data_IF_165325656515
#
_entry.id   IF_165325656515
#
_cell.length_a   1.000
_cell.length_b   1.000
_cell.length_c   1.000
_cell.angle_alpha   90.00
_cell.angle_beta   90.00
_cell.angle_gamma   90.00
#
_symmetry.space_group_name_H-M   'P 1'
#
loop_
_entity.id
_entity.type
_entity.pdbx_description
1 polymer ?
#
# COMPACT_ATOMS: atom_id res chain seq x y z
N UNK A 1 -4.00 -21.90 -5.09
CA UNK A 1 -4.55 -20.73 -4.36
C UNK A 1 -4.60 -19.26 -5.41
N UNK A 2 -5.90 -18.53 -5.15
CA UNK A 2 -5.66 -17.28 -6.02
C UNK A 2 -4.97 -16.42 -5.90
N UNK A 3 -3.81 -16.61 -7.22
CA UNK A 3 -2.94 -14.81 -7.47
C UNK A 3 -4.02 -14.18 -7.41
N UNK A 4 -3.76 -12.67 -6.71
CA UNK A 4 -4.10 -11.44 -7.14
C UNK A 4 -4.60 -11.12 -9.03
N UNK A 5 -6.02 -11.10 -9.15
CA UNK A 5 -6.04 -11.36 -10.57
C UNK A 5 -5.57 -10.48 -11.01
N UNK A 6 -5.20 -9.89 -12.46
CA UNK A 6 -4.21 -9.06 -13.44
C UNK A 6 -4.41 -7.43 -13.18
N UNK A 7 -6.17 -7.14 -12.80
CA UNK A 7 -6.60 -6.47 -13.06
C UNK A 7 -6.22 -5.22 -11.29
N UNK A 8 -6.15 -6.46 -10.53
CA UNK A 8 -5.84 -5.93 -8.94
C UNK A 8 -4.09 -5.60 -9.11
N UNK A 9 -3.49 -6.39 -9.85
CA UNK A 9 -2.04 -6.11 -9.47
C UNK A 9 -1.51 -4.92 -10.18
N UNK A 10 -2.48 -4.44 -11.71
CA UNK A 10 -2.12 -3.35 -12.52
C UNK A 10 -3.19 -2.34 -11.58
N UNK A 11 -3.83 -2.15 -11.16
CA UNK A 11 -4.10 -1.40 -9.61
C UNK A 11 -3.43 -0.70 -8.88
N UNK A 12 -2.84 -1.96 -7.83
CA UNK A 12 -1.61 -1.96 -6.96
C UNK A 12 -0.71 -1.23 -7.89
N UNK A 13 -0.13 -1.79 -8.76
CA UNK A 13 1.34 -1.01 -9.59
C UNK A 13 0.29 0.76 -9.40
N UNK A 14 -0.21 0.92 -10.27
CA UNK A 14 -0.69 2.29 -10.50
C UNK A 14 -1.29 3.22 -9.63
N UNK A 15 -1.37 2.41 -8.37
CA UNK A 15 -1.77 3.34 -6.93
C UNK A 15 -0.51 3.33 -6.28
N UNK A 16 0.61 2.47 -6.40
CA UNK A 16 2.07 2.18 -5.97
C UNK A 16 2.73 3.55 -6.98
N UNK A 17 2.84 3.59 -7.72
CA UNK A 17 3.31 4.20 -8.67
C UNK A 17 3.31 5.89 -8.25
N UNK A 18 1.98 6.14 -7.99
CA UNK A 18 1.55 7.37 -7.99
C UNK A 18 1.84 8.09 -6.86
N UNK A 19 2.18 7.29 -6.00
CA UNK A 19 1.99 7.57 -4.65
C UNK A 19 3.73 7.96 -4.54
N UNK A 20 4.81 7.55 -5.18
CA UNK A 20 6.12 7.48 -5.22
C UNK A 20 6.61 8.88 -6.09
N UNK A 21 6.02 8.84 -7.04
CA UNK A 21 6.02 10.10 -7.90
C UNK A 21 6.04 11.48 -6.96
N UNK A 22 4.69 11.12 -5.77
CA UNK A 22 4.76 12.49 -5.26
C UNK A 22 5.81 12.14 -4.20
N UNK A 23 6.24 11.56 -3.60
CA UNK A 23 6.89 11.47 -2.10
C UNK A 23 8.07 10.94 -2.05
N UNK A 24 8.46 10.81 -2.93
CA UNK A 24 10.56 9.93 -3.44
C UNK A 24 10.85 11.33 -4.72
N UNK A 25 12.25 11.83 -3.93
CA UNK A 25 13.09 12.56 -5.02
C UNK A 25 13.66 11.43 -5.75
N UNK A 26 13.54 11.66 -6.56
CA UNK A 26 14.47 10.45 -7.83
C UNK A 26 15.20 11.36 -8.92
N UNK A 27 15.15 12.52 -8.63
CA UNK A 27 16.37 13.64 -9.57
C UNK A 27 17.40 13.55 -8.87
N UNK A 28 17.88 12.90 -7.51
CA UNK A 28 19.45 13.03 -7.26
C UNK A 28 19.76 11.56 -7.02
N UNK A 29 21.13 11.64 -6.70
CA UNK A 29 22.25 10.27 -6.87
C UNK A 29 21.19 9.20 -5.68
N UNK A 30 20.64 9.87 -4.61
CA UNK A 30 19.98 8.95 -3.47
C UNK A 30 18.71 9.05 -3.71
N UNK A 31 18.44 7.75 -2.63
CA UNK A 31 16.86 7.75 -2.85
C UNK A 31 16.49 8.52 -1.44
N UNK A 32 15.76 9.76 -1.49
CA UNK A 32 14.88 10.79 -0.65
C UNK A 32 13.71 10.56 -1.22
N UNK A 33 13.07 10.77 0.55
CA UNK A 33 11.84 10.73 0.31
C UNK A 33 11.31 12.51 0.77
N UNK A 34 10.66 13.20 0.19
CA UNK A 34 10.24 14.35 -0.14
C UNK A 34 9.06 14.53 1.62
N UNK A 35 8.94 16.15 2.15
CA UNK A 35 8.35 16.10 3.36
C UNK A 35 6.90 15.79 3.73
N UNK A 36 6.19 15.72 1.96
CA UNK A 36 4.88 15.21 2.16
C UNK A 36 4.45 14.36 2.66
N UNK A 37 5.33 13.22 2.72
CA UNK A 37 5.57 11.34 3.34
C UNK A 37 4.84 12.04 4.64
N UNK A 38 4.80 13.42 5.53
CA UNK A 38 4.47 13.47 6.93
C UNK A 38 3.47 13.82 7.29
N UNK A 39 2.65 14.04 5.94
CA UNK A 39 1.04 13.77 5.91
C UNK A 39 0.64 12.59 5.74
N UNK A 40 1.26 11.90 5.57
CA UNK A 40 0.65 10.30 5.46
C UNK A 40 0.11 9.73 7.15
N UNK A 41 -0.92 9.08 7.01
CA UNK A 41 -1.30 8.55 8.43
C UNK A 41 0.41 7.77 9.14
N UNK A 42 0.14 7.09 9.98
CA UNK A 42 0.99 6.15 10.53
C UNK A 42 1.15 4.94 9.73
N UNK A 43 -0.28 4.41 9.60
CA UNK A 43 -0.53 3.35 8.76
C UNK A 43 -0.38 3.36 7.42
N UNK A 44 -0.45 4.55 6.84
CA UNK A 44 -0.14 4.49 5.27
C UNK A 44 1.17 4.60 5.04
N UNK A 45 2.28 5.42 5.76
CA UNK A 45 3.63 5.47 6.04
C UNK A 45 4.25 4.17 6.49
N UNK A 46 3.61 2.92 7.07
CA UNK A 46 4.24 1.89 7.88
C UNK A 46 3.70 0.85 6.44
N UNK A 47 3.06 1.06 5.84
CA UNK A 47 2.90 0.54 4.95
C UNK A 47 3.45 0.50 3.78
N UNK A 48 3.51 2.33 3.37
CA UNK A 48 4.53 2.58 2.21
C UNK A 48 5.85 2.19 2.27
N UNK A 49 6.49 2.39 3.45
CA UNK A 49 7.57 1.77 4.06
C UNK A 49 8.05 0.44 3.73
N UNK A 50 6.69 -0.47 4.44
CA UNK A 50 6.92 -2.06 3.71
C UNK A 50 7.18 -2.56 2.65
N UNK A 51 6.58 -1.73 1.81
CA UNK A 51 6.51 -1.90 -0.07
C UNK A 51 7.58 -1.85 -0.42
N UNK A 52 8.06 -0.05 -0.16
CA UNK A 52 9.18 0.02 -0.35
C UNK A 52 10.64 -1.07 0.18
N UNK A 53 10.65 -1.16 1.45
CA UNK A 53 11.44 -2.08 1.75
C UNK A 53 11.14 -3.67 1.03
N UNK A 54 10.40 -4.03 0.60
CA UNK A 54 10.09 -5.12 -0.15
C UNK A 54 10.27 -5.20 -1.63
N UNK A 55 10.48 -3.87 -2.25
CA UNK A 55 11.06 -3.65 -3.80
C UNK A 55 12.50 -3.68 -3.86
N UNK A 56 13.00 -3.02 -2.86
CA UNK A 56 14.42 -2.85 -2.42
C UNK A 56 15.51 -4.62 -2.05
N UNK A 57 13.79 -4.82 -1.35
CA UNK A 57 14.90 -6.30 -1.05
C UNK A 57 14.59 -7.37 -2.30
N UNK A 58 13.91 -7.28 -3.21
CA UNK A 58 13.49 -8.05 -4.70
C UNK A 58 14.75 -7.72 -5.69
N UNK A 59 14.93 -6.58 -5.64
CA UNK A 59 16.17 -5.98 -6.69
C UNK A 59 17.34 -6.33 -6.03
N UNK A 60 17.67 -6.43 -4.67
CA UNK A 60 18.52 -6.64 -4.40
C UNK A 60 18.96 -8.29 -4.44
N UNK A 61 18.09 -9.12 -4.11
CA UNK A 61 17.99 -10.28 -4.84
C UNK A 61 17.94 -10.51 -6.10
N UNK A 62 17.66 -9.83 -6.68
CA UNK A 62 18.08 -10.22 -8.56
C UNK A 62 19.00 -9.75 -9.04
N UNK A 63 19.69 -8.80 -7.83
CA UNK A 63 21.46 -7.94 -8.43
C UNK A 63 22.21 -9.32 -7.99
N UNK A 64 21.71 -9.89 -7.28
CA UNK A 64 22.77 -11.35 -6.51
C UNK A 64 22.47 -12.82 -7.46
N UNK A 65 21.74 -12.47 -8.51
CA UNK A 65 21.38 -13.54 -9.13
C UNK A 65 20.07 -14.44 -8.66
N UNK A 66 19.44 -14.25 -7.80
CA UNK A 66 18.52 -14.93 -6.81
C UNK A 66 17.28 -14.86 -7.81
N UNK A 67 16.73 -15.47 -8.07
CA UNK A 67 15.18 -15.51 -9.08
C UNK A 67 14.12 -15.52 -7.70
N UNK A 68 12.75 -14.64 -7.66
CA UNK A 68 11.42 -14.86 -6.60
C UNK A 68 10.87 -16.22 -7.19
N UNK A 69 10.58 -16.68 -6.07
CA UNK A 69 9.84 -17.97 -6.32
C UNK A 69 8.70 -17.87 -5.71
N UNK A 70 8.37 -17.50 -4.34
CA UNK A 70 7.04 -17.20 -3.98
C UNK A 70 7.38 -16.48 -2.24
N UNK A 71 6.23 -16.36 -1.75
CA UNK A 71 5.99 -15.41 -0.36
C UNK A 71 6.39 -16.74 0.69
N UNK A 72 7.02 -16.60 1.37
CA UNK A 72 7.91 -18.10 2.41
C UNK A 72 6.59 -18.68 2.88
N UNK A 73 5.44 -18.15 3.79
CA UNK A 73 4.61 -18.38 4.27
C UNK A 73 3.66 -19.70 3.31
N UNK A 74 3.32 -19.38 1.82
CA UNK A 74 3.22 -20.12 0.53
C UNK A 74 3.83 -21.59 0.68
N UNK A 75 5.07 -21.12 0.78
CA UNK A 75 6.02 -22.91 1.06
C UNK A 75 6.24 -22.99 2.01
N UNK A 76 6.45 -22.48 3.28
CA UNK A 76 6.93 -23.08 4.49
C UNK A 76 5.93 -23.03 5.30
N UNK A 77 6.18 -24.43 5.90
CA UNK A 77 4.97 -24.49 7.03
C UNK A 77 5.61 -24.27 8.37
N UNK A 78 5.12 -23.29 8.84
CA UNK A 78 5.72 -22.80 10.30
C UNK A 78 5.14 -22.63 11.45
N UNK A 79 5.34 -22.64 12.63
CA UNK A 79 4.82 -22.21 13.72
C UNK A 79 5.34 -21.01 14.65
N UNK A 80 6.69 -20.75 13.70
CA UNK A 80 7.21 -20.07 14.43
C UNK A 80 7.55 -18.61 13.13
N UNK A 81 8.10 -17.47 13.39
CA UNK A 81 8.40 -16.69 12.72
C UNK A 81 8.67 -17.07 11.46
N UNK A 82 8.75 -16.52 10.30
CA UNK A 82 8.83 -16.74 8.63
C UNK A 82 9.57 -15.52 8.27
N UNK A 83 10.18 -15.87 7.23
CA UNK A 83 10.64 -14.31 6.84
C UNK A 83 9.55 -14.73 5.10
N UNK A 84 9.71 -13.20 4.71
CA UNK A 84 8.35 -12.46 3.64
C UNK A 84 8.77 -13.72 2.52
N UNK A 85 10.01 -14.31 2.06
CA UNK A 85 10.02 -14.25 0.61
C UNK A 85 11.32 -15.75 0.26
N UNK A 86 10.95 -16.64 -0.32
CA UNK A 86 11.64 -17.27 -0.65
C UNK A 86 11.80 -17.29 -2.36
N UNK A 87 13.22 -17.05 -2.77
CA UNK A 87 13.99 -17.34 -3.98
C UNK A 87 14.73 -18.39 -3.81
N UNK A 88 15.38 -18.50 -5.63
CA UNK A 88 15.95 -19.96 -6.16
C UNK A 88 17.38 -19.17 -6.79
N UNK A 89 18.46 -19.93 -6.08
CA UNK A 89 19.94 -19.68 -6.89
C UNK A 89 19.75 -20.55 -8.46
N UNK A 90 20.57 -19.80 -9.08
CA UNK A 90 20.91 -20.61 -10.22
C UNK A 90 21.04 -22.44 -10.42
N UNK A 91 21.78 -22.60 -9.17
CA UNK A 91 21.63 -24.54 -8.72
C UNK A 91 20.73 -24.62 -8.48
N UNK A 92 19.24 -23.83 -8.16
CA UNK A 92 17.89 -24.95 -7.75
C UNK A 92 17.67 -25.08 -6.16
N UNK A 93 18.99 -24.12 -5.29
CA UNK A 93 19.10 -23.61 -4.25
C UNK A 93 18.03 -22.89 -3.67
N UNK A 94 17.36 -23.35 -2.42
CA UNK A 94 16.14 -22.21 -1.39
C UNK A 94 17.31 -20.95 -1.28
N UNK A 95 16.74 -19.99 -1.14
CA UNK A 95 16.92 -18.83 -0.17
C UNK A 95 16.13 -18.01 0.53
N UNK A 96 16.03 -17.44 1.84
CA UNK A 96 15.28 -16.85 2.68
C UNK A 96 15.38 -15.17 2.48
N UNK A 97 14.59 -14.35 1.90
CA UNK A 97 14.56 -13.02 2.65
C UNK A 97 13.75 -12.10 3.42
N UNK A 98 13.86 -11.80 3.79
CA UNK A 98 13.23 -10.63 5.07
C UNK A 98 13.01 -9.48 4.56
N UNK A 99 12.47 -8.77 4.54
CA UNK A 99 12.13 -7.05 3.92
C UNK A 99 11.71 -6.70 5.14
N UNK A 100 12.55 -5.58 5.67
CA UNK A 100 12.34 -4.56 6.64
C UNK A 100 12.73 -2.94 6.10
N UNK A 101 11.27 -2.06 6.03
CA UNK A 101 11.07 -0.66 5.75
C UNK A 101 10.78 0.10 6.47
N UNK A 102 10.92 1.17 6.69
CA UNK A 102 11.04 2.21 7.85
C UNK A 102 11.14 3.43 7.55
N UNK A 103 9.97 4.74 7.54
CA UNK A 103 10.59 6.21 7.24
C UNK A 103 9.92 6.58 7.98
N UNK A 104 11.32 7.05 9.08
CA UNK A 104 11.08 7.74 10.49
C UNK A 104 11.74 8.98 10.47
N UNK A 105 11.69 10.19 10.91
CA UNK A 105 12.80 11.36 11.23
C UNK A 105 13.84 10.93 12.29
N UNK A 106 13.81 9.66 13.09
CA UNK A 106 14.58 8.95 13.85
C UNK A 106 15.39 7.81 13.09
N UNK A 107 15.04 7.74 11.54
CA UNK A 107 15.69 6.80 10.88
C UNK A 107 17.33 6.74 10.78
N UNK A 108 18.55 6.26 11.47
CA UNK A 108 19.70 5.78 11.24
C UNK A 108 20.30 4.28 10.53
N UNK A 109 21.95 4.84 10.31
CA UNK A 109 22.72 3.31 9.80
C UNK A 109 22.10 2.47 10.93
N UNK A 110 22.53 2.38 12.20
CA UNK A 110 22.53 1.92 13.24
C UNK A 110 20.90 1.07 13.57
N UNK A 111 20.57 2.12 13.62
CA UNK A 111 18.93 1.44 13.52
C UNK A 111 18.80 0.21 12.59
N UNK A 112 18.90 0.58 10.89
CA UNK A 112 18.85 -0.37 9.91
C UNK A 112 19.62 -1.32 10.49
N UNK A 113 20.77 -1.41 11.36
CA UNK A 113 21.52 -2.40 10.80
C UNK A 113 21.24 -3.34 12.25
N UNK A 114 20.40 -3.25 13.16
CA UNK A 114 19.84 -3.21 14.30
C UNK A 114 18.67 -4.45 13.83
N UNK A 115 17.96 -3.49 12.79
CA UNK A 115 16.93 -4.05 12.39
C UNK A 115 16.61 -5.23 11.26
N UNK A 116 17.87 -5.29 10.80
CA UNK A 116 18.44 -6.42 9.55
C UNK A 116 18.78 -7.79 10.31
N UNK A 117 19.73 -7.28 11.13
CA UNK A 117 20.42 -8.37 12.49
C UNK A 117 19.36 -9.01 12.97
N UNK A 118 18.51 -8.01 13.69
CA UNK A 118 17.44 -9.00 14.82
C UNK A 118 16.06 -9.61 13.88
N UNK A 119 16.14 -9.27 12.64
CA UNK A 119 15.26 -10.13 11.55
C UNK A 119 15.51 -11.32 10.99
N UNK A 120 17.42 -11.39 10.96
CA UNK A 120 17.92 -12.77 10.55
C UNK A 120 17.74 -13.38 11.24
N UNK A 121 17.89 -13.64 12.38
CA UNK A 121 18.09 -14.17 13.76
C UNK A 121 16.28 -15.11 13.94
N UNK A 122 15.71 -14.03 13.94
CA UNK A 122 14.05 -14.74 14.59
C UNK A 122 13.59 -15.15 13.32
N UNK A 123 13.99 -14.74 11.60
CA UNK A 123 13.00 -15.25 11.08
C UNK A 123 13.87 -16.04 9.55
N UNK A 124 15.16 -15.80 9.94
CA UNK A 124 15.58 -16.45 8.58
C UNK A 124 16.72 -17.75 9.05
N UNK A 125 17.61 -16.91 9.97
CA UNK A 125 18.27 -18.00 10.88
C UNK A 125 17.82 -19.51 11.51
N UNK A 126 16.33 -19.59 11.74
CA UNK A 126 16.16 -21.08 11.66
C UNK A 126 15.59 -21.81 10.84
N UNK A 127 15.61 -21.16 9.89
CA UNK A 127 15.78 -21.95 8.29
C UNK A 127 16.88 -22.37 7.40
N UNK A 128 17.87 -21.45 7.58
CA UNK A 128 18.84 -21.98 6.74
C UNK A 128 19.80 -22.97 7.02
N UNK A 129 20.16 -24.09 6.17
CA UNK A 129 20.43 -25.39 6.25
C UNK A 129 19.55 -26.40 7.00
N UNK A 130 18.55 -26.00 6.34
CA UNK A 130 17.50 -27.29 6.70
C UNK A 130 16.38 -26.82 5.60
N UNK A 131 15.70 -28.29 5.70
CA UNK A 131 14.98 -28.68 4.73
C UNK A 131 13.26 -28.32 5.50
N UNK A 132 12.66 -27.59 5.67
CA UNK A 132 11.48 -27.21 6.32
C UNK A 132 9.88 -28.07 5.54
N UNK A 133 9.56 -28.27 6.33
CA UNK A 133 8.16 -29.13 5.65
C UNK A 133 7.73 -27.82 4.95
N UNK A 134 7.01 -28.58 4.04
CA UNK A 134 5.95 -28.06 3.34
C UNK A 134 4.05 -26.98 4.14
N UNK A 135 3.85 -26.85 3.66
CA UNK A 135 2.49 -25.98 4.02
C UNK A 135 1.84 -26.97 4.50
N UNK A 136 0.78 -26.66 5.96
CA UNK A 136 0.17 -27.98 6.63
C UNK A 136 0.61 -29.20 6.82
N UNK A 137 2.55 -28.73 7.26
CA UNK A 137 3.06 -30.37 7.13
C UNK A 137 3.10 -31.27 5.99
N UNK A 138 3.22 -30.15 4.66
CA UNK A 138 2.90 -30.90 3.74
C UNK A 138 4.96 -31.75 3.23
N UNK A 139 4.93 -32.47 2.16
CA UNK A 139 6.68 -32.48 1.34
C UNK A 139 7.40 -31.46 2.02
N UNK A 140 8.82 -31.52 2.70
CA UNK A 140 9.17 -30.14 2.43
C UNK A 140 9.79 -29.98 0.84
N UNK A 141 9.96 -28.53 1.34
CA UNK A 141 10.18 -27.50 -0.20
C UNK A 141 11.69 -27.54 -0.53
N UNK A 142 12.03 -28.19 0.06
CA UNK A 142 13.83 -27.78 -0.91
C UNK A 142 14.80 -27.72 0.52
N UNK A 143 16.23 -27.61 0.64
CA UNK A 143 16.69 -27.21 1.14
C UNK A 143 17.61 -25.71 0.59
N UNK A 144 17.21 -24.85 2.19
CA UNK A 144 17.63 -23.40 2.26
C UNK A 144 19.35 -23.55 2.41
N UNK A 145 19.36 -23.10 1.61
CA UNK A 145 21.20 -22.66 1.39
C UNK A 145 22.08 -21.90 2.10
N UNK A 146 20.57 -20.35 2.02
CA UNK A 146 21.60 -19.44 2.54
C UNK A 146 19.98 -17.88 2.85
N UNK A 147 20.48 -17.17 3.43
CA UNK A 147 19.45 -16.40 4.02
C UNK A 147 19.54 -14.99 3.87
N UNK A 148 18.74 -14.16 3.69
CA UNK A 148 18.77 -12.70 4.09
C UNK A 148 17.73 -11.96 4.56
N UNK A 149 18.15 -10.90 5.40
CA UNK A 149 17.33 -10.05 6.43
C UNK A 149 17.86 -8.12 5.44
N UNK A 150 17.24 -7.72 5.09
CA UNK A 150 17.32 -6.61 4.30
C UNK A 150 16.84 -5.23 5.37
N UNK A 151 17.11 -4.33 5.50
CA UNK A 151 16.61 -3.10 6.46
C UNK A 151 17.31 -2.16 5.80
N UNK A 152 15.51 -1.28 5.26
CA UNK A 152 15.30 -0.11 4.42
C UNK A 152 15.35 0.89 5.52
N UNK A 153 16.02 1.91 6.10
CA UNK A 153 15.51 3.31 6.61
C UNK A 153 15.75 4.41 5.89
N UNK A 154 14.75 5.43 6.19
CA UNK A 154 14.73 6.62 5.65
C UNK A 154 14.17 7.92 6.15
N UNK A 155 14.69 9.13 6.55
CA UNK A 155 14.54 9.93 6.90
C UNK A 155 13.52 10.61 6.09
N UNK A 156 12.39 11.55 6.91
CA UNK A 156 11.25 12.08 5.46
C UNK A 156 12.00 13.38 6.01
N UNK A 157 11.64 14.66 4.51
CA UNK A 157 11.88 15.81 4.83
C UNK A 157 13.04 16.56 3.86
N UNK A 158 13.16 15.95 2.83
CA UNK A 158 13.78 16.59 1.45
C UNK A 158 12.90 17.59 0.81
N UNK A 159 13.58 18.96 1.16
CA UNK A 159 12.83 19.68 0.35
C UNK A 159 13.20 19.80 -0.87
N UNK A 160 12.21 19.92 -2.28
CA UNK A 160 12.23 19.96 -3.18
C UNK A 160 12.53 21.25 -4.12
N UNK A 161 13.67 21.85 -4.37
CA UNK A 161 13.88 23.23 -4.83
C UNK A 161 15.20 23.56 -5.19
N UNK A 162 15.33 24.39 -6.49
CA UNK A 162 16.61 24.77 -6.87
C UNK A 162 17.13 26.11 -6.11
N UNK A 163 16.34 26.61 -4.74
CA UNK A 163 16.82 27.32 -3.93
C UNK A 163 17.04 27.31 -2.56
N UNK A 164 16.43 25.99 -2.46
CA UNK A 164 17.53 25.19 -1.34
C UNK A 164 18.92 25.05 -0.62
N UNK A 165 19.16 25.36 0.47
CA UNK A 165 20.73 25.40 0.37
C UNK A 165 20.89 23.36 0.23
N UNK A 166 21.84 23.17 -0.70
CA UNK A 166 22.61 22.02 -0.83
C UNK A 166 22.15 21.08 0.51
N UNK A 167 21.60 20.08 0.89
CA UNK A 167 22.01 19.58 2.08
C UNK A 167 23.12 19.67 2.73
N UNK A 168 23.53 19.79 3.93
CA UNK A 168 25.18 19.36 4.44
C UNK A 168 25.68 17.84 3.20
N UNK A 169 26.45 17.91 2.82
CA UNK A 169 27.53 16.94 1.62
C UNK A 169 27.15 15.52 2.27
N UNK A 170 26.86 15.37 3.44
CA UNK A 170 27.02 13.97 4.03
C UNK A 170 25.99 13.48 5.11
N UNK A 171 24.93 14.32 5.19
CA UNK A 171 23.91 13.21 5.47
C UNK A 171 22.96 12.65 4.64
N UNK A 172 23.31 11.27 4.94
CA UNK A 172 22.94 9.98 3.80
C UNK A 172 21.08 10.32 4.50
N UNK A 173 20.35 10.23 3.78
CA UNK A 173 18.92 10.56 4.20
C UNK A 173 18.16 9.29 3.91
N UNK A 174 18.87 8.36 3.47
CA UNK A 174 18.26 6.65 3.25
C UNK A 174 19.18 5.56 4.21
N UNK A 175 18.79 4.95 4.20
CA UNK A 175 20.65 3.79 5.06
C UNK A 175 19.51 2.62 4.69
N UNK A 176 20.86 1.56 4.53
CA UNK A 176 20.15 0.09 3.80
C UNK A 176 21.22 -0.55 4.65
N UNK A 177 21.01 -1.65 5.66
CA UNK A 177 21.52 -2.81 6.02
C UNK A 177 20.93 -4.20 5.65
N UNK A 178 22.09 -5.07 5.62
CA UNK A 178 21.95 -6.39 4.90
C UNK A 178 21.93 -7.43 6.18
N UNK A 179 21.70 -7.76 6.50
CA UNK A 179 22.30 -9.29 8.00
C UNK A 179 21.87 -10.58 6.39
N UNK A 180 23.12 -11.32 6.14
CA UNK A 180 23.52 -12.53 5.38
C UNK A 180 23.54 -13.75 6.56
N UNK A 181 23.52 -14.42 5.97
CA UNK A 181 23.97 -16.28 6.32
C UNK A 181 25.51 -15.97 5.68
N UNK A 182 26.24 -16.06 7.40
CA UNK A 182 28.17 -16.31 7.25
C UNK A 182 28.39 -17.45 6.32
N UNK A 183 28.86 -17.72 5.11
CA UNK A 183 29.35 -19.41 5.04
C UNK A 183 30.53 -19.50 5.90
N UNK A 184 30.95 -18.86 6.38
CA UNK A 184 32.19 -19.28 6.90
C UNK A 184 32.15 -19.65 8.77
N UNK A 185 30.48 -19.47 9.15
CA UNK A 185 30.26 -20.14 10.21
C UNK A 185 29.68 -21.33 10.50
N UNK A 186 29.97 -22.34 9.14
CA UNK A 186 28.96 -23.15 8.95
C UNK A 186 29.19 -24.06 10.03
N UNK A 187 29.68 -24.50 11.56
CA UNK A 187 29.76 -26.32 12.10
C UNK A 187 28.50 -25.94 12.87
N UNK A 188 27.71 -27.38 12.44
CA UNK A 188 26.02 -27.61 13.02
C UNK A 188 27.03 -28.77 14.76
N UNK A 189 27.19 -27.69 15.69
CA UNK A 189 27.11 -28.54 16.65
C UNK A 189 25.76 -28.44 17.51
N UNK A 190 24.96 -29.70 16.54
CA UNK A 190 23.86 -30.49 17.35
C UNK A 190 23.91 -30.22 18.93
N UNK A 191 23.14 -29.64 20.01
CA UNK A 191 23.00 -29.74 21.21
C UNK A 191 23.77 -28.58 22.05
N UNK A 192 23.00 -27.69 22.49
CA UNK A 192 23.53 -26.69 23.50
C UNK A 192 21.90 -26.02 23.58
N UNK A 193 21.46 -26.04 25.05
CA UNK A 193 20.40 -25.66 24.75
C UNK A 193 20.25 -23.99 25.67
N UNK A 194 19.24 -23.29 26.48
CA UNK A 194 19.13 -22.69 26.37
C UNK A 194 20.02 -21.28 27.23
N UNK A 195 20.95 -20.49 26.61
CA UNK A 195 21.73 -19.75 26.76
C UNK A 195 21.24 -18.59 27.60
N UNK A 196 21.54 -18.33 28.90
CA UNK A 196 21.05 -16.64 29.54
C UNK A 196 22.36 -15.67 29.22
N UNK A 197 21.40 -15.09 28.57
CA UNK A 197 22.11 -13.59 28.94
C UNK A 197 21.53 -12.27 27.67
N UNK A 198 20.95 -11.23 27.75
CA UNK A 198 21.35 -10.51 29.06
C UNK A 198 20.32 -9.45 28.56
N UNK A 199 20.11 -9.02 29.96
CA UNK A 199 18.93 -7.63 30.45
C UNK A 199 19.24 -6.51 29.57
N UNK A 200 18.63 -6.12 28.20
CA UNK A 200 19.10 -4.84 27.64
C UNK A 200 17.69 -3.70 28.60
N UNK A 201 18.39 -3.24 29.13
CA UNK A 201 17.53 -2.09 30.05
C UNK A 201 16.99 -0.66 29.02
N UNK A 202 15.67 -1.13 28.18
CA UNK A 202 15.03 0.11 27.54
C UNK A 202 14.69 1.03 28.15
N UNK A 203 15.83 2.19 28.14
CA UNK A 203 15.60 3.64 28.35
C UNK A 203 14.22 3.73 27.75
N UNK A 204 12.69 4.20 28.24
CA UNK A 204 11.62 4.90 27.86
C UNK A 204 11.69 5.99 27.20
N UNK A 205 11.40 6.26 25.95
CA UNK A 205 11.36 7.67 25.67
C UNK A 205 10.79 8.81 26.36
N UNK A 206 10.89 10.41 27.05
CA UNK A 206 9.66 11.02 26.85
C UNK A 206 8.58 11.36 25.97
N UNK A 207 7.45 11.78 26.30
CA UNK A 207 6.20 11.32 25.65
C UNK A 207 5.98 12.41 24.42
N UNK A 208 5.68 12.21 23.14
CA UNK A 208 5.87 12.74 22.74
C UNK A 208 5.36 14.58 22.95
N UNK A 209 5.62 15.59 21.93
CA UNK A 209 5.49 16.90 22.26
C UNK A 209 3.06 16.47 21.51
N UNK A 210 3.05 17.65 22.00
CA UNK A 210 1.77 18.21 22.13
C UNK A 210 1.35 17.84 20.05
N UNK A 211 0.37 17.25 20.07
CA UNK A 211 0.00 17.07 18.78
C UNK A 211 -0.17 18.34 17.82
N UNK A 212 0.92 18.32 16.71
CA UNK A 212 0.62 19.69 15.50
C UNK A 212 -0.63 19.93 15.37
N UNK A 213 -0.65 20.92 15.31
CA UNK A 213 -1.92 21.39 14.57
C UNK A 213 -1.90 21.05 13.36
N UNK A 214 -2.74 19.80 12.21
CA UNK A 214 -2.82 19.34 10.98
C UNK A 214 -2.18 20.62 10.16
N UNK A 215 -1.36 20.46 9.60
CA UNK A 215 -0.94 21.38 8.35
C UNK A 215 -1.90 20.91 7.49
N UNK A 216 -2.43 21.62 6.80
CA UNK A 216 -3.07 21.40 5.17
C UNK A 216 -1.90 20.35 4.34
N UNK A 217 -2.38 19.23 4.31
CA UNK A 217 -2.20 18.36 3.68
C UNK A 217 -1.76 18.84 1.86
N UNK A 218 -0.59 18.12 1.15
CA UNK A 218 -0.33 18.92 0.20
C UNK A 218 -1.48 18.66 -1.02
N UNK A 219 -1.72 19.09 -1.89
CA UNK A 219 -2.40 19.33 -2.92
C UNK A 219 -2.00 18.23 -3.97
N UNK A 220 -1.06 17.97 -4.39
CA UNK A 220 -1.12 16.67 -5.13
C UNK A 220 -1.06 15.30 -4.72
N UNK A 221 -0.51 14.99 -2.78
CA UNK A 221 -1.34 14.07 -2.20
C UNK A 221 -2.47 13.58 -2.25
N UNK A 222 -3.08 14.55 -2.12
CA UNK A 222 -4.99 14.60 -1.85
C UNK A 222 -5.24 14.27 -2.89
N UNK A 223 -4.81 14.32 -3.92
CA UNK A 223 -5.07 14.45 -5.41
C UNK A 223 -4.79 12.82 -5.84
N UNK A 224 -3.88 12.61 -5.26
CA UNK A 224 -3.15 10.88 -5.62
C UNK A 224 -3.97 10.15 -4.84
N UNK A 225 -4.12 10.31 -3.46
CA UNK A 225 -5.34 9.45 -2.80
C UNK A 225 -6.66 9.40 -3.38
N UNK A 226 -7.17 10.42 -4.07
CA UNK A 226 -8.71 10.39 -4.59
C UNK A 226 -8.29 9.60 -6.02
N UNK A 227 -7.17 9.65 -6.83
CA UNK A 227 -6.61 8.95 -7.96
C UNK A 227 -7.46 7.01 -7.61
N UNK A 228 -6.05 7.14 -6.44
CA UNK A 228 -6.03 5.55 -6.22
C UNK A 228 -7.38 5.27 -5.63
N UNK A 229 -8.12 5.79 -4.89
CA UNK A 229 -9.83 6.03 -4.65
C UNK A 229 -10.72 5.20 -5.68
N UNK A 230 -10.79 6.42 -6.77
CA UNK A 230 -11.72 6.40 -7.93
C UNK A 230 -11.33 5.22 -8.98
N UNK A 231 -10.09 4.95 -9.14
CA UNK A 231 -9.41 3.66 -9.52
C UNK A 231 -10.08 2.47 -9.10
N UNK A 232 -9.37 2.07 -7.67
CA UNK A 232 -10.02 0.89 -7.00
C UNK A 232 -11.71 1.05 -7.23
N UNK A 233 -12.57 2.05 -7.54
CA UNK A 233 -14.14 2.42 -7.65
C UNK A 233 -14.54 2.50 -9.02
N UNK A 234 -13.60 1.71 -9.72
CA UNK A 234 -13.39 1.32 -11.30
C UNK A 234 -14.16 2.97 -11.93
N UNK A 235 -13.72 3.90 -11.86
CA UNK A 235 -13.92 5.18 -12.40
C UNK A 235 -12.91 5.38 -13.08
N UNK A 236 -12.68 5.08 -14.68
CA UNK A 236 -11.41 5.32 -15.40
C UNK A 236 -11.57 6.88 -15.90
N UNK A 237 -12.47 7.78 -16.16
CA UNK A 237 -12.33 8.67 -16.66
C UNK A 237 -12.12 9.78 -15.64
N UNK A 238 -12.44 9.72 -14.61
CA UNK A 238 -12.02 10.37 -13.35
C UNK A 238 -10.68 10.36 -12.94
N UNK A 239 -10.28 9.24 -12.94
CA UNK A 239 -8.56 8.73 -12.79
C UNK A 239 -7.75 9.43 -14.17
N UNK A 240 -8.26 9.48 -15.45
CA UNK A 240 -7.90 10.29 -16.51
C UNK A 240 -7.72 11.67 -16.60
N UNK A 241 -8.91 12.15 -15.58
CA UNK A 241 -8.85 13.58 -15.44
C UNK A 241 -8.34 14.20 -14.02
N UNK A 242 -8.04 13.18 -12.97
CA UNK A 242 -6.77 13.63 -12.26
C UNK A 242 -5.98 13.67 -12.73
N UNK A 243 -4.85 12.58 -13.26
CA UNK A 243 -3.96 12.86 -14.25
C UNK A 243 -3.84 13.78 -15.13
N UNK A 244 -4.57 14.15 -15.93
CA UNK A 244 -4.44 15.65 -17.09
C UNK A 244 -3.98 16.68 -15.77
N UNK A 245 -4.49 16.85 -14.73
CA UNK A 245 -4.82 18.18 -13.76
C UNK A 245 -2.82 17.47 -13.50
N UNK A 246 -2.60 16.45 -12.90
CA UNK A 246 -1.56 16.32 -12.08
C UNK A 246 -0.11 16.44 -13.22
N UNK A 247 -0.53 16.23 -14.64
CA UNK A 247 0.49 16.24 -15.88
C UNK A 247 0.28 17.52 -16.12
N UNK A 248 -0.46 18.42 -16.25
CA UNK A 248 -0.97 19.57 -16.35
C UNK A 248 -1.20 19.41 -18.31
N UNK A 249 -2.44 18.36 -18.48
CA UNK A 249 -2.17 17.92 -19.99
C UNK A 249 -3.71 18.53 -20.73
N UNK A 250 -3.59 18.52 -21.44
CA UNK A 250 -5.42 18.53 -22.33
C UNK A 250 -6.27 17.75 -22.47
N UNK A 251 -5.78 16.38 -22.08
CA UNK A 251 -6.81 15.63 -22.35
C UNK A 251 -7.46 15.67 -21.76
N UNK A 252 -8.87 15.88 -22.42
CA UNK A 252 -10.45 15.72 -22.04
C UNK A 252 -10.96 14.26 -22.01
N UNK A 253 -10.98 13.39 -20.70
CA UNK A 253 -11.60 12.48 -20.26
C UNK A 253 -13.14 12.27 -21.37
N UNK A 254 -13.44 11.24 -21.35
CA UNK A 254 -14.97 10.62 -21.71
C UNK A 254 -15.89 10.59 -20.66
N UNK A 255 -17.01 10.71 -20.79
CA UNK A 255 -17.87 11.13 -19.52
C UNK A 255 -17.74 9.67 -18.62
N UNK A 256 -17.73 9.84 -17.48
CA UNK A 256 -17.96 8.65 -16.40
C UNK A 256 -19.56 8.63 -15.76
N UNK A 257 -19.51 6.93 -16.41
CA UNK A 257 -20.96 6.43 -15.77
C UNK A 257 -20.27 5.74 -14.42
N UNK A 258 -21.43 6.01 -13.43
CA UNK A 258 -21.46 5.31 -12.19
C UNK A 258 -22.42 4.65 -12.00
N UNK A 259 -22.64 3.38 -11.27
CA UNK A 259 -23.89 2.85 -10.45
C UNK A 259 -24.01 3.42 -8.79
N UNK A 260 -25.20 4.63 -8.55
CA UNK A 260 -25.50 4.98 -7.25
C UNK A 260 -25.56 3.91 -6.86
N UNK A 261 -25.44 3.13 -6.04
CA UNK A 261 -25.93 2.32 -4.67
C UNK A 261 -26.24 2.72 -3.58
N UNK A 262 -27.56 2.53 -3.39
CA UNK A 262 -28.12 3.51 -1.58
C UNK A 262 -28.18 1.87 -0.67
N UNK A 263 -27.44 2.05 0.28
CA UNK A 263 -27.31 1.09 1.15
C UNK A 263 -27.64 1.61 2.95
N UNK A 264 -28.87 1.40 3.44
CA UNK A 264 -29.13 1.66 4.69
C UNK A 264 -29.53 3.19 4.19
N UNK A 265 -28.93 4.30 5.05
CA UNK A 265 -28.64 6.20 4.71
C UNK A 265 -28.01 6.63 4.23
N UNK A 266 -27.28 5.26 3.30
CA UNK A 266 -26.08 6.30 2.24
C UNK A 266 -25.87 5.76 1.23
N UNK A 267 -25.88 6.80 0.38
CA UNK A 267 -25.35 6.58 -0.90
C UNK A 267 -23.95 6.35 -1.35
N UNK A 268 -23.58 5.21 -2.24
CA UNK A 268 -22.55 5.59 -2.73
C UNK A 268 -22.25 5.29 -4.65
N UNK A 269 -21.16 5.77 -4.60
CA UNK A 269 -20.72 5.57 -6.20
C UNK A 269 -20.09 4.50 -6.70
N UNK A 270 -20.46 3.43 -7.37
CA UNK A 270 -19.27 2.57 -8.74
C UNK A 270 -19.16 2.86 -9.71
N UNK A 271 -18.06 3.15 -10.38
CA UNK A 271 -17.49 3.71 -11.24
C UNK A 271 -17.89 2.32 -12.43
N UNK A 272 -18.48 3.00 -13.44
CA UNK A 272 -18.90 1.30 -14.78
C UNK A 272 -17.76 1.64 -15.97
N UNK A 273 -16.82 0.85 -16.49
CA UNK A 273 -15.62 0.85 -17.04
C UNK A 273 -16.43 0.27 -18.26
N UNK A 274 -15.71 0.46 -19.36
CA UNK A 274 -16.38 -0.37 -20.73
C UNK A 274 -15.84 -1.80 -20.40
N UNK A 275 -15.10 -2.13 -19.74
CA UNK A 275 -15.04 -3.49 -19.76
C UNK A 275 -15.80 -4.46 -18.88
N UNK A 276 -16.27 -3.58 -17.98
CA UNK A 276 -17.28 -3.91 -17.01
C UNK A 276 -18.75 -2.93 -16.92
N UNK A 277 -19.25 -3.11 -18.26
CA UNK A 277 -20.05 -2.28 -18.84
C UNK A 277 -21.33 -2.38 -17.29
N UNK A 278 -21.40 -2.75 -16.58
CA UNK A 278 -22.17 -2.94 -15.20
C UNK A 278 -21.56 -3.46 -14.07
N UNK A 279 -22.61 -3.52 -12.88
CA UNK A 279 -22.50 -4.05 -11.54
C UNK A 279 -22.68 -5.80 -11.74
N UNK A 280 -23.41 -6.23 -12.36
CA UNK A 280 -23.99 -7.77 -12.56
C UNK A 280 -22.60 -8.10 -13.59
N UNK A 281 -22.01 -7.22 -14.61
CA UNK A 281 -20.46 -7.79 -14.94
C UNK A 281 -19.33 -7.64 -14.21
N UNK A 282 -19.54 -6.77 -12.93
CA UNK A 282 -18.44 -6.95 -12.17
C UNK A 282 -18.66 -8.12 -10.78
N UNK A 283 -19.30 -8.51 -10.81
CA UNK A 283 -19.95 -9.51 -9.55
C UNK A 283 -19.53 -10.85 -9.47
N UNK A 284 -19.32 -11.43 -10.51
CA UNK A 284 -18.95 -12.24 -11.03
C UNK A 284 -17.18 -12.52 -10.72
N UNK A 285 -16.43 -11.02 -10.74
CA UNK A 285 -15.40 -10.92 -10.69
C UNK A 285 -14.79 -10.30 -8.69
N UNK A 286 -15.58 -10.16 -8.19
CA UNK A 286 -15.34 -9.53 -6.74
C UNK A 286 -15.91 -10.20 -5.63
N UNK A 287 -14.47 -10.71 -5.25
CA UNK A 287 -14.29 -11.60 -3.74
C UNK A 287 -15.09 -10.96 -2.56
N UNK A 288 -16.36 -11.42 -2.70
CA UNK A 288 -17.18 -10.64 -1.38
C UNK A 288 -17.33 -8.65 -0.79
N UNK A 289 -16.65 -8.42 -1.73
CA UNK A 289 -16.38 -6.64 -1.22
C UNK A 289 -16.45 -5.94 -2.70
N UNK A 290 -17.29 -4.82 -3.08
CA UNK A 290 -16.89 -3.83 -4.06
C UNK A 290 -16.99 -2.32 -3.38
N UNK A 291 -15.76 -1.85 -3.77
CA UNK A 291 -14.63 -0.67 -3.88
C UNK A 291 -15.99 0.59 -3.95
N UNK A 292 -16.23 1.67 -3.48
CA UNK A 292 -17.29 2.70 -4.12
C UNK A 292 -16.78 3.79 -2.99
N UNK A 293 -17.68 5.02 -3.40
CA UNK A 293 -17.19 6.30 -3.18
C UNK A 293 -18.54 6.80 -2.77
N UNK A 294 -18.45 7.45 -1.27
CA UNK A 294 -19.85 8.06 -0.82
C UNK A 294 -20.07 9.16 -1.60
N UNK A 295 -21.68 9.08 -1.95
CA UNK A 295 -22.02 9.93 -2.92
C UNK A 295 -21.76 11.79 -2.53
N UNK A 296 -22.16 11.95 -1.70
CA UNK A 296 -21.93 13.60 -1.29
C UNK A 296 -20.68 13.93 -1.05
N UNK A 297 -19.26 13.12 -0.22
CA UNK A 297 -18.08 13.49 -0.84
C UNK A 297 -17.88 13.73 -2.62
N UNK A 298 -18.60 12.44 -3.21
CA UNK A 298 -17.76 12.19 -4.47
C UNK A 298 -18.37 13.22 -5.30
N UNK A 299 -19.61 14.01 -4.87
CA UNK A 299 -20.13 14.95 -5.88
C UNK A 299 -19.72 16.24 -6.00
N UNK A 300 -19.11 16.47 -4.40
CA UNK A 300 -17.80 17.99 -4.24
C UNK A 300 -16.82 17.68 -5.04
N UNK A 301 -16.13 16.60 -4.85
CA UNK A 301 -15.01 16.34 -5.66
C UNK A 301 -15.31 16.52 -7.16
N UNK A 302 -15.58 15.63 -8.01
CA UNK A 302 -16.45 16.03 -8.88
C UNK A 302 -16.50 16.93 -9.46
N UNK A 303 -17.69 17.85 -8.92
CA UNK A 303 -17.27 19.29 -9.35
C UNK A 303 -16.17 20.05 -9.38
N UNK A 304 -15.57 19.98 -8.13
CA UNK A 304 -14.06 20.81 -7.86
C UNK A 304 -13.18 20.21 -9.46
N UNK A 305 -13.20 19.07 -9.32
CA UNK A 305 -12.09 18.58 -10.63
C UNK A 305 -12.38 18.44 -11.79
N UNK A 306 -13.76 18.77 -12.27
CA UNK A 306 -14.10 19.30 -13.69
C UNK A 306 -14.03 20.86 -14.10
N UNK A 307 -13.84 21.64 -12.98
CA UNK A 307 -13.66 23.03 -12.81
C UNK A 307 -11.76 23.05 -12.72
N UNK A 308 -11.15 22.03 -12.41
CA UNK A 308 -9.91 22.17 -12.22
C UNK A 308 -9.13 23.35 -11.22
N UNK A 309 -10.00 23.30 -10.11
CA UNK A 309 -9.58 23.86 -8.74
C UNK A 309 -9.51 25.38 -8.32
N UNK A 310 -10.29 26.41 -8.62
CA UNK A 310 -10.07 27.78 -7.99
C UNK A 310 -10.44 28.07 -7.12
N UNK A 311 -10.97 27.60 -6.17
CA UNK A 311 -11.01 27.32 -4.22
C UNK A 311 -10.04 26.04 -3.64
N UNK A 312 -9.14 26.75 -3.02
CA UNK A 312 -8.41 25.50 -2.37
C UNK A 312 -9.55 24.82 -1.39
N UNK A 313 -9.37 23.29 -1.59
CA UNK A 313 -9.70 22.54 0.00
C UNK A 313 -9.57 22.63 1.36
N UNK A 314 -10.80 23.86 1.55
CA UNK A 314 -10.76 23.83 2.99
C UNK A 314 -11.71 23.30 3.53
N UNK A 315 -11.56 22.34 4.20
CA UNK A 315 -12.01 21.43 4.93
C UNK A 315 -11.28 19.95 5.36
N UNK A 316 -10.28 20.01 6.50
CA UNK A 316 -10.14 18.36 6.67
C UNK A 316 -11.49 17.88 7.65
N UNK A 317 -11.76 16.93 6.68
CA UNK A 317 -13.02 16.23 7.22
C UNK A 317 -12.33 15.58 8.70
N UNK A 318 -13.22 15.95 9.55
CA UNK A 318 -12.76 15.26 10.68
C UNK A 318 -12.55 13.59 10.77
N UNK A 319 -11.80 13.40 11.19
CA UNK A 319 -11.10 11.46 11.51
C UNK A 319 -12.46 11.16 12.58
N UNK A 320 -13.64 10.72 11.84
CA UNK A 320 -14.73 9.56 12.57
C UNK A 320 -14.30 8.82 12.68
N UNK A 321 -14.03 8.17 13.58
CA UNK A 321 -13.51 6.56 14.00
C UNK A 321 -14.71 5.67 12.75
N UNK A 322 -14.23 4.88 12.44
CA UNK A 322 -14.58 3.55 11.69
C UNK A 322 -15.69 3.30 12.15
N UNK A 323 -17.50 3.37 12.15
CA UNK A 323 -18.56 3.71 12.67
C UNK A 323 -18.67 1.63 12.45
N UNK A 324 -18.12 1.23 13.40
CA UNK A 324 -18.60 -0.74 13.12
C UNK A 324 -20.30 -0.55 13.80
N UNK A 325 -21.13 -0.63 13.06
CA UNK A 325 -22.25 -1.24 13.42
C UNK A 325 -22.20 -2.15 14.60
N UNK A 326 -23.12 -2.11 15.86
CA UNK A 326 -23.17 -3.21 16.65
C UNK A 326 -24.08 -3.74 17.09
N UNK A 327 -23.85 -5.03 15.96
CA UNK A 327 -25.04 -6.02 15.45
C UNK A 327 -24.32 -7.10 15.18
N UNK A 328 -24.84 -8.76 15.64
CA UNK A 328 -23.82 -9.46 15.32
C UNK A 328 -23.76 -10.05 13.47
N UNK A 329 -24.64 -9.17 13.12
CA UNK A 329 -23.91 -9.16 11.46
C UNK A 329 -22.93 -8.22 11.29
N UNK A 330 -22.18 -8.51 10.08
CA UNK A 330 -21.06 -7.44 9.63
C UNK A 330 -21.61 -6.92 8.91
N UNK A 331 -21.16 -5.46 9.50
CA UNK A 331 -21.87 -3.96 8.59
C UNK A 331 -22.30 -4.34 7.41
N UNK A 332 -22.91 -3.58 6.33
CA UNK A 332 -23.49 -3.88 5.31
C UNK A 332 -21.95 -2.98 4.58
N UNK A 333 -21.42 -1.91 4.95
CA UNK A 333 -20.23 -1.73 4.08
C UNK A 333 -19.22 -1.00 5.66
N UNK A 334 -18.34 -0.76 4.83
CA UNK A 334 -16.92 0.15 5.87
C UNK A 334 -16.52 1.00 5.03
N UNK A 335 -16.37 1.90 6.21
CA UNK A 335 -15.99 3.81 5.08
C UNK A 335 -15.42 4.21 5.95
N UNK A 336 -14.23 4.81 5.01
CA UNK A 336 -13.18 5.82 5.97
C UNK A 336 -13.69 7.47 5.98
N UNK A 337 -13.05 7.82 6.50
CA UNK A 337 -13.63 9.72 6.64
C UNK A 337 -13.85 10.18 5.33
N UNK A 338 -12.82 10.38 4.93
CA UNK A 338 -13.05 10.53 3.17
C UNK A 338 -13.80 10.22 2.32
N UNK A 339 -15.28 9.05 2.52
CA UNK A 339 -15.95 9.12 1.63
C UNK A 339 -15.38 7.64 0.84
N UNK A 340 -14.29 7.05 1.04
CA UNK A 340 -13.75 5.48 0.36
C UNK A 340 -14.53 4.35 1.09
N UNK A 341 -15.39 3.57 0.50
CA UNK A 341 -15.99 2.56 1.31
C UNK A 341 -16.08 1.19 0.25
N UNK A 342 -15.42 0.16 1.19
CA UNK A 342 -16.43 -1.53 0.48
C UNK A 342 -17.56 -1.61 0.83
N UNK A 343 -18.21 -2.25 0.30
CA UNK A 343 -19.63 -2.40 0.28
C UNK A 343 -19.70 -4.03 0.03
N UNK A 344 -20.21 -4.64 0.82
CA UNK A 344 -20.98 -6.44 1.03
C UNK A 344 -21.46 -6.48 -0.45
N UNK A 345 -20.91 -7.74 -0.99
CA UNK A 345 -21.18 -8.00 -2.31
C UNK A 345 -22.49 -8.43 -2.18
N UNK A 346 -22.82 -9.14 -0.88
CA UNK A 346 -24.58 -9.60 -0.34
C UNK A 346 -25.20 -9.10 0.04
N UNK A 347 -25.07 -8.24 0.00
CA UNK A 347 -25.47 -6.66 0.39
C UNK A 347 -26.87 -6.36 -0.44
N UNK A 348 -28.17 -5.84 -0.24
CA UNK A 348 -29.08 -5.77 -0.87
C UNK A 348 -28.81 -4.45 -1.34
N UNK A 349 -29.29 -3.65 -2.33
CA UNK A 349 -29.15 -2.09 -2.89
C UNK A 349 -30.01 -1.79 -3.62
N UNK A 350 -30.86 -0.59 -3.23
CA UNK A 350 -31.13 0.12 -4.36
C UNK A 350 -30.07 0.87 -5.21
N UNK A 351 -30.23 0.82 -6.78
CA UNK A 351 -29.57 1.30 -7.66
C UNK A 351 -30.10 2.14 -8.73
N UNK A 352 -29.44 3.58 -8.99
CA UNK A 352 -29.73 4.38 -10.41
C UNK A 352 -28.56 4.42 -10.95
N UNK A 353 -28.81 4.79 -12.23
CA UNK A 353 -27.27 5.44 -13.39
C UNK A 353 -27.02 6.90 -12.63
N UNK A 354 -25.70 7.24 -13.05
CA UNK A 354 -25.24 8.67 -12.46
C UNK A 354 -24.07 8.50 -13.86
N UNK A 355 -24.21 10.08 -14.14
CA UNK A 355 -23.26 10.69 -15.24
C UNK A 355 -22.66 11.53 -14.87
N UNK A 356 -21.31 11.63 -15.03
CA UNK A 356 -20.24 12.97 -14.90
C UNK A 356 -19.56 13.48 -15.52
N UNK A 357 -19.60 14.49 -16.35
CA UNK A 357 -19.24 14.85 -17.31
C UNK A 357 -17.65 16.05 -16.90
N UNK A 358 -16.65 15.51 -17.30
CA UNK A 358 -15.75 16.51 -16.75
C UNK A 358 -15.25 17.59 -17.51
N UNK A 359 -15.94 17.74 -18.57
CA UNK A 359 -15.62 18.79 -19.29
C UNK A 359 -16.33 19.88 -18.43
N UNK A 360 -17.23 20.33 -17.88
CA UNK A 360 -18.50 20.72 -16.77
C UNK A 360 -19.02 20.48 -15.76
N UNK A 361 -18.06 19.23 -15.56
CA UNK A 361 -18.72 19.25 -13.61
C UNK A 361 -20.08 18.01 -13.73
N UNK A 362 -20.91 18.39 -14.95
CA UNK A 362 -22.63 18.19 -14.55
C UNK A 362 -22.65 17.04 -14.06
N UNK A 363 -23.84 16.86 -13.66
CA UNK A 363 -23.85 15.18 -12.64
C UNK A 363 -25.03 14.86 -13.24
N UNK A 364 -25.41 13.98 -13.63
CA UNK A 364 -27.15 13.72 -14.16
C UNK A 364 -27.09 12.64 -13.67
N UNK A 365 -28.83 12.22 -13.03
CA UNK A 365 -29.19 10.95 -12.59
C UNK A 365 -30.44 10.20 -13.40
N UNK A 366 -30.03 9.11 -13.62
CA UNK A 366 -31.25 8.37 -14.42
C UNK A 366 -31.92 7.46 -13.70
N UNK A 367 -33.32 7.47 -13.38
CA UNK A 367 -33.63 6.40 -13.08
C UNK A 367 -34.23 5.65 -13.67
N UNK A 368 -33.64 4.43 -13.65
CA UNK A 368 -33.86 3.25 -13.87
C UNK A 368 -35.10 2.26 -13.75
N UNK A 369 -36.13 1.48 -14.41
CA UNK A 369 -37.25 1.28 -14.07
C UNK A 369 -37.06 0.31 -12.78
N UNK A 370 -38.08 0.34 -11.91
CA UNK A 370 -38.46 -0.69 -10.88
C UNK A 370 -38.01 -1.91 -11.32
N UNK A 371 -36.90 -2.92 -10.98
CA UNK A 371 -36.49 -4.60 -11.76
C UNK A 371 -35.87 -4.44 -12.78
N UNK A 372 -35.19 -3.07 -13.35
CA UNK A 372 -34.00 -3.67 -14.08
C UNK A 372 -33.17 -4.53 -13.46
N UNK A 373 -32.75 -5.92 -13.83
CA UNK A 373 -31.50 -6.44 -13.57
C UNK A 373 -30.34 -5.53 -14.13
N UNK A 374 -29.29 -5.31 -13.14
CA UNK A 374 -28.26 -4.70 -13.50
C UNK A 374 -26.98 -4.82 -14.38
N UNK A 375 -27.82 -4.60 -16.07
CA UNK A 375 -27.01 -4.72 -17.25
C UNK A 375 -26.18 -4.83 -17.03
#
# INVERSE_FOLDING_TARGET
MARASPGVVAALIASSRALLEILVDDTTTVVAFLEDITDLSDSERTALSGRVGAGITDQTMEMLGFVWRDVAEQLIGSSVALADYVYESATGALVLAEAKGSITSAATQGGADSTAHNAYLRQVQPYVYLSPPGPKGGPSVGFIEHGYALAFAARPGHAPGPTAPPPPAIAADAFLAVAETDPTAIAPTAGAGPGTGTALSVQIPPPPPPARTHEPQSFDLRLGNYRAVFLLANAPSVVAKIDAVLLKSDISPGIQSFVQVVCGDRSFLIGIDPTFPSIDALRPHLSGWVFAVALGPAEKFLHQLANAFNQGFSRAVPVQQLVRGGGEKPPPFIMSPDGFAMLRRDATFETHEVTWNPGNGQITRFDLPPNTPLR
#
